data_IF_034706294374
#
_entry.id   IF_034706294374
#
_cell.length_a   1.000
_cell.length_b   1.000
_cell.length_c   1.000
_cell.angle_alpha   90.00
_cell.angle_beta   90.00
_cell.angle_gamma   90.00
#
_symmetry.space_group_name_H-M   'P 1'
#
loop_
_entity.id
_entity.type
_entity.pdbx_description
1 polymer ?
#
# COMPACT_ATOMS: atom_id res chain seq x y z
N UNK A 1 6.42 1.33 9.38
CA UNK A 1 4.73 0.72 9.92
C UNK A 1 3.71 1.48 9.29
N UNK A 2 2.67 1.35 8.69
CA UNK A 2 1.87 2.56 8.36
C UNK A 2 1.55 3.52 9.81
N UNK A 3 1.44 4.70 10.10
CA UNK A 3 1.12 5.04 11.01
C UNK A 3 -0.51 4.89 11.38
N UNK A 4 -0.87 5.36 12.73
CA UNK A 4 -2.42 4.63 13.19
C UNK A 4 -2.56 6.11 12.66
N UNK A 5 -2.42 7.31 12.43
CA UNK A 5 -3.44 8.48 12.24
C UNK A 5 -4.01 8.20 10.68
N UNK A 6 -2.56 8.06 10.09
CA UNK A 6 -2.60 7.95 8.52
C UNK A 6 -3.83 6.51 8.25
N UNK A 7 -3.87 5.87 8.84
CA UNK A 7 -4.61 4.43 9.02
C UNK A 7 -6.10 5.00 9.27
N UNK A 8 -6.22 6.12 10.07
CA UNK A 8 -7.08 6.44 10.74
C UNK A 8 -8.01 7.52 9.44
N UNK A 9 -7.31 8.69 8.67
CA UNK A 9 -7.10 9.52 8.34
C UNK A 9 -7.80 8.81 6.56
N UNK A 10 -7.23 8.04 6.05
CA UNK A 10 -8.01 7.18 5.10
C UNK A 10 -8.55 6.24 5.45
N UNK A 11 -9.26 5.66 6.66
CA UNK A 11 -9.96 4.98 6.82
C UNK A 11 -9.79 3.26 6.52
N UNK A 12 -8.50 2.74 6.49
CA UNK A 12 -7.60 1.99 6.40
C UNK A 12 -8.31 0.75 6.78
N UNK A 13 -9.33 0.05 6.40
CA UNK A 13 -9.65 -0.96 7.08
C UNK A 13 -8.31 -2.53 7.33
N UNK A 14 -8.21 -3.17 8.75
CA UNK A 14 -7.19 -4.56 8.16
C UNK A 14 -8.18 -5.63 7.54
N UNK A 15 -7.04 -6.63 6.64
CA UNK A 15 -7.43 -7.26 5.76
C UNK A 15 -6.62 -8.53 6.17
N UNK A 16 -8.04 -9.88 5.49
CA UNK A 16 -7.86 -11.13 5.86
C UNK A 16 -6.69 -11.46 5.36
N UNK A 17 -6.02 -12.31 5.53
CA UNK A 17 -4.90 -13.47 4.68
C UNK A 17 -5.36 -13.76 3.66
N UNK A 18 -6.39 -14.28 3.40
CA UNK A 18 -6.71 -14.88 2.44
C UNK A 18 -7.36 -13.44 1.35
N UNK A 19 -7.59 -12.51 1.67
CA UNK A 19 -7.36 -11.23 0.60
C UNK A 19 -6.09 -10.82 0.41
N UNK A 20 -5.39 -10.95 1.28
CA UNK A 20 -4.02 -10.99 1.09
C UNK A 20 -2.90 -11.52 0.19
N UNK A 21 -3.24 -12.90 -0.06
CA UNK A 21 -3.17 -13.84 -0.73
C UNK A 21 -3.76 -13.64 -2.41
N UNK A 22 -5.26 -13.45 -2.39
CA UNK A 22 -6.09 -13.53 -3.76
C UNK A 22 -4.84 -11.61 -4.77
N UNK A 23 -4.95 -10.81 -3.45
CA UNK A 23 -4.15 -9.60 -3.94
C UNK A 23 -3.11 -9.76 -4.42
N UNK A 24 -2.11 -11.21 -3.84
CA UNK A 24 -0.65 -11.54 -4.13
C UNK A 24 -0.41 -11.81 -5.26
N UNK A 25 -1.15 -12.59 -5.67
CA UNK A 25 -1.37 -13.98 -6.91
C UNK A 25 -2.07 -12.61 -8.18
N UNK A 26 -2.94 -11.94 -7.76
CA UNK A 26 -3.04 -10.66 -8.62
C UNK A 26 -1.79 -9.94 -9.17
N UNK A 27 -1.25 -9.44 -8.16
CA UNK A 27 0.03 -8.63 -8.23
C UNK A 27 1.29 -9.01 -8.97
N UNK A 28 1.78 -10.27 -7.92
CA UNK A 28 2.63 -10.96 -8.87
C UNK A 28 2.02 -11.56 -10.56
N UNK A 29 0.79 -11.39 -11.03
CA UNK A 29 0.23 -12.04 -12.18
C UNK A 29 0.68 -10.29 -12.96
N UNK A 30 0.47 -9.70 -12.78
CA UNK A 30 0.21 -8.34 -13.41
C UNK A 30 1.70 -7.55 -13.52
N UNK A 31 2.24 -8.02 -12.56
CA UNK A 31 3.57 -7.27 -12.11
C UNK A 31 4.78 -8.22 -11.90
N UNK A 32 5.99 -7.94 -12.50
CA UNK A 32 6.47 -9.32 -12.16
C UNK A 32 8.41 -8.37 -11.81
N UNK A 33 8.02 -7.72 -11.50
CA UNK A 33 9.13 -6.60 -10.88
C UNK A 33 8.68 -5.62 -9.80
N UNK A 34 9.39 -5.57 -8.85
CA UNK A 34 9.38 -4.30 -8.13
C UNK A 34 9.04 -3.28 -8.28
N UNK A 35 9.96 -2.56 -9.58
CA UNK A 35 9.62 -1.14 -10.00
C UNK A 35 8.39 -1.18 -11.09
N UNK A 36 7.40 -2.26 -11.57
CA UNK A 36 6.37 -2.15 -12.30
C UNK A 36 5.49 -1.83 -11.21
N UNK A 37 5.72 -2.46 -10.01
CA UNK A 37 4.97 -2.12 -8.52
C UNK A 37 4.36 -0.83 -8.10
N UNK A 38 6.21 -0.03 -8.18
CA UNK A 38 6.16 1.16 -7.84
C UNK A 38 5.47 1.86 -9.06
N UNK A 39 5.55 1.67 -9.97
CA UNK A 39 5.03 2.31 -10.86
C UNK A 39 3.12 2.42 -11.07
N UNK A 40 2.98 1.28 -10.64
CA UNK A 40 1.42 0.84 -10.58
C UNK A 40 1.02 1.73 -9.21
N UNK A 41 1.55 1.62 -8.25
CA UNK A 41 1.25 2.35 -6.95
C UNK A 41 1.56 4.15 -7.42
N UNK A 42 2.29 4.20 -8.32
CA UNK A 42 1.89 5.80 -8.54
C UNK A 42 0.85 6.01 -9.53
N UNK A 43 0.21 5.11 -9.97
CA UNK A 43 -1.30 5.46 -10.96
C UNK A 43 -2.57 4.46 -9.84
N UNK A 44 -2.28 4.66 -8.71
CA UNK A 44 -3.38 4.38 -8.07
C UNK A 44 -3.25 5.13 -6.38
N UNK A 45 -2.58 6.53 -6.77
CA UNK A 45 -2.25 7.65 -6.35
C UNK A 45 -3.85 8.15 -5.16
N UNK A 46 -5.36 7.76 -6.03
CA UNK A 46 -6.02 8.24 -5.24
C UNK A 46 -6.82 6.81 -4.35
N UNK A 47 -6.62 5.80 -4.38
CA UNK A 47 -6.89 4.56 -4.08
C UNK A 47 -5.88 3.71 -2.90
N UNK A 48 -6.27 4.78 -1.73
CA UNK A 48 -5.54 4.33 -0.56
C UNK A 48 -6.08 3.08 -0.27
N UNK A 49 -7.00 2.59 -0.61
CA UNK A 49 -7.55 0.90 0.41
C UNK A 49 -6.28 -0.05 -0.85
N UNK A 50 -6.29 -0.18 -2.06
CA UNK A 50 -5.96 -0.53 -2.81
C UNK A 50 -4.23 -0.89 -2.45
N UNK A 51 -3.56 0.36 -2.19
CA UNK A 51 -2.31 0.44 -1.91
C UNK A 51 -2.31 0.16 -0.33
N UNK A 52 -3.32 0.00 0.65
CA UNK A 52 -3.66 -0.69 1.54
C UNK A 52 -3.31 -1.82 1.84
N UNK A 53 -3.71 -2.63 0.49
CA UNK A 53 -4.06 -3.84 0.42
C UNK A 53 -2.65 -4.79 -0.01
N UNK A 54 -1.78 -3.86 -0.45
CA UNK A 54 -0.68 -3.85 -1.42
C UNK A 54 0.19 -3.84 0.31
N UNK A 55 0.16 -2.86 0.85
CA UNK A 55 1.25 -2.48 1.91
C UNK A 55 0.83 -4.39 2.87
N UNK A 56 -0.20 -4.73 3.20
CA UNK A 56 -0.49 -5.97 4.15
C UNK A 56 -0.36 -7.51 3.10
N UNK A 57 0.20 -7.52 1.56
CA UNK A 57 0.76 -8.00 1.20
C UNK A 57 2.03 -7.69 1.53
N UNK A 58 2.77 -7.10 1.36
CA UNK A 58 4.06 -7.03 1.70
C UNK A 58 4.26 -7.15 2.84
N UNK A 59 3.44 -6.83 3.57
CA UNK A 59 3.91 -7.32 5.30
C UNK A 59 3.81 -8.96 5.77
N UNK A 60 2.79 -9.96 4.76
CA UNK A 60 2.63 -11.09 5.09
C UNK A 60 4.05 -12.12 4.00
N UNK A 61 4.26 -11.72 2.39
CA UNK A 61 4.66 -12.26 1.25
C UNK A 61 6.36 -11.33 1.61
N UNK A 62 6.76 -10.64 2.16
CA UNK A 62 8.11 -9.68 1.93
C UNK A 62 9.31 -10.00 1.91
N UNK A 63 9.13 -11.49 1.89
CA UNK A 63 10.36 -12.30 1.76
C UNK A 63 10.63 -12.81 0.11
N UNK A 64 9.52 -12.51 -0.81
CA UNK A 64 9.10 -12.92 -2.24
C UNK A 64 9.10 -11.67 -2.73
N UNK A 65 8.65 -10.62 -2.60
CA UNK A 65 8.23 -9.04 -3.46
C UNK A 65 9.41 -7.93 -2.23
N UNK A 66 9.52 -8.33 -1.36
CA UNK A 66 10.27 -7.21 -0.78
C UNK A 66 11.29 -7.48 0.48
N UNK A 67 12.48 -7.84 0.07
CA UNK A 67 13.38 -8.71 0.59
C UNK A 67 14.22 -7.48 1.08
N UNK A 68 14.49 -6.15 0.73
CA UNK A 68 15.00 -4.83 0.83
C UNK A 68 14.18 -3.85 1.36
N UNK A 69 13.29 -4.21 1.71
CA UNK A 69 12.06 -3.43 2.02
C UNK A 69 11.33 -2.18 2.02
N UNK A 70 11.69 -1.88 0.74
CA UNK A 70 11.85 -0.66 0.07
C UNK A 70 10.46 -0.26 -0.62
N UNK A 71 9.90 -1.32 -1.04
CA UNK A 71 8.60 -1.14 -1.81
C UNK A 71 7.65 -0.83 -0.29
N UNK A 72 7.83 -1.35 0.35
CA UNK A 72 7.29 -1.51 1.85
C UNK A 72 7.15 0.21 2.58
N UNK A 73 8.34 1.04 2.51
CA UNK A 73 8.98 1.99 2.97
C UNK A 73 8.59 3.16 1.12
N UNK A 74 8.29 2.73 0.62
CA UNK A 74 8.12 3.36 -0.56
C UNK A 74 5.98 3.64 -0.33
N UNK A 75 5.40 2.46 -0.15
CA UNK A 75 3.96 2.39 0.36
C UNK A 75 3.72 3.55 1.25
N UNK A 76 4.79 3.16 2.38
CA UNK A 76 4.07 3.91 3.66
C UNK A 76 4.50 5.31 3.72
N UNK A 77 5.44 5.95 2.68
CA UNK A 77 5.24 7.02 2.25
C UNK A 77 4.38 7.95 1.66
N UNK A 78 3.54 7.06 0.38
CA UNK A 78 2.39 7.13 0.04
C UNK A 78 1.46 7.29 0.25
N UNK A 79 1.27 6.25 1.56
CA UNK A 79 -0.04 6.61 2.09
C UNK A 79 0.09 7.73 2.90
N UNK A 80 1.00 8.05 3.98
CA UNK A 80 1.23 9.00 4.98
C UNK A 80 0.87 10.55 4.10
N UNK A 81 1.52 10.42 2.71
CA UNK A 81 1.30 12.04 1.94
C UNK A 81 0.03 12.06 1.63
N UNK A 82 -0.99 10.92 1.48
CA UNK A 82 -2.77 10.86 1.03
C UNK A 82 -3.13 11.27 2.32
N UNK A 83 -2.58 10.54 3.43
CA UNK A 83 -3.48 11.22 4.87
C UNK A 83 -3.06 13.01 4.87
N UNK A 84 -2.10 13.31 4.69
CA UNK A 84 -1.85 15.03 4.41
C UNK A 84 -2.44 15.49 4.21
N UNK A 85 -3.02 15.00 2.38
CA UNK A 85 -3.34 16.01 1.55
C UNK A 85 -4.78 15.65 2.29
N UNK A 86 -5.36 15.09 2.65
CA UNK A 86 -6.56 14.88 2.85
C UNK A 86 -6.98 15.43 4.10
N UNK A 87 -5.94 15.23 5.29
CA UNK A 87 -6.29 16.33 6.23
C UNK A 87 -6.72 17.96 5.93
N UNK A 88 -5.40 18.43 5.32
CA UNK A 88 -5.33 19.83 4.49
C UNK A 88 -6.88 19.93 4.08
N UNK A 89 -7.00 19.06 2.87
CA UNK A 89 -8.37 19.29 2.12
C UNK A 89 -9.56 19.11 3.14
N UNK A 90 -9.60 18.61 4.13
CA UNK A 90 -10.55 18.92 5.33
C UNK A 90 -10.50 20.31 6.32
N UNK A 91 -9.56 21.15 6.47
CA UNK A 91 -8.97 22.36 6.87
C UNK A 91 -9.56 23.44 5.84
N UNK A 92 -9.53 23.26 4.17
CA UNK A 92 -10.04 23.92 4.22
C UNK A 92 -11.49 24.39 3.57
#
# INVERSE_FOLDING_TARGET
>A
MINRDTAKVLDLKPITRAMCHDFYLKITSEFKTPEAIKEAVSKWQDDSKKINHLWWVLNYHSDNLDTNRELRAFIERHLDNLAQDKEISLEE
#
